data_IF_887554392597
#
_entry.id   IF_887554392597
#
_cell.length_a   1.000
_cell.length_b   1.000
_cell.length_c   1.000
_cell.angle_alpha   90.00
_cell.angle_beta   90.00
_cell.angle_gamma   90.00
#
_symmetry.space_group_name_H-M   'P 1'
#
loop_
_entity.id
_entity.type
_entity.pdbx_description
1 polymer ?
#
# COMPACT_ATOMS: atom_id res chain seq x y z
N UNK A 1 -10.72 -1.87 13.19
CA UNK A 1 -10.54 -0.63 13.53
C UNK A 1 -11.50 0.32 13.42
N UNK A 2 -12.83 1.00 14.17
CA UNK A 2 -13.97 1.59 13.88
C UNK A 2 -13.13 2.81 13.50
N UNK A 3 -13.68 3.77 12.12
CA UNK A 3 -13.12 5.24 11.82
C UNK A 3 -12.58 5.79 13.01
N UNK A 4 -13.47 6.54 13.64
CA UNK A 4 -13.04 7.43 14.85
C UNK A 4 -11.69 7.07 15.18
N UNK A 5 -11.34 5.98 15.27
CA UNK A 5 -10.33 5.09 16.24
C UNK A 5 -8.75 5.47 14.93
N UNK A 6 -8.73 4.85 13.67
CA UNK A 6 -8.30 5.36 12.30
C UNK A 6 -7.72 6.64 12.19
N UNK A 7 -9.14 7.11 11.38
CA UNK A 7 -8.94 8.55 11.52
C UNK A 7 -7.74 9.68 12.52
N UNK A 8 -7.80 9.08 13.64
CA UNK A 8 -6.86 9.92 15.04
C UNK A 8 -5.61 9.01 14.57
N UNK A 9 -5.41 8.49 14.19
CA UNK A 9 -3.91 7.89 13.78
C UNK A 9 -3.67 8.20 12.61
N UNK A 10 -4.30 8.44 11.47
CA UNK A 10 -4.43 9.55 10.36
C UNK A 10 -3.91 10.73 10.28
N UNK A 11 -4.19 11.27 10.89
CA UNK A 11 -4.43 13.26 11.09
C UNK A 11 -2.96 13.92 11.62
N UNK A 12 -1.81 12.89 12.11
CA UNK A 12 -0.89 13.93 12.13
C UNK A 12 -0.05 13.71 10.62
N UNK A 13 -0.56 12.96 10.13
CA UNK A 13 0.21 12.40 8.44
C UNK A 13 -0.78 13.71 7.68
N UNK A 14 -2.29 13.72 8.00
CA UNK A 14 -2.98 14.43 7.20
C UNK A 14 -2.77 16.04 7.69
N UNK A 15 -2.07 16.80 8.83
CA UNK A 15 -1.52 17.81 9.28
C UNK A 15 0.02 18.27 8.43
N UNK A 16 0.65 17.39 8.24
CA UNK A 16 2.07 17.14 7.68
C UNK A 16 1.65 17.00 6.45
N UNK A 17 1.08 17.53 5.35
CA UNK A 17 0.92 17.81 3.96
C UNK A 17 1.08 16.43 3.68
N UNK A 18 0.64 14.93 4.14
CA UNK A 18 -0.02 14.26 3.10
C UNK A 18 -1.23 13.96 3.20
N UNK A 19 -1.67 12.94 2.87
CA UNK A 19 -2.99 12.95 2.60
C UNK A 19 -3.75 11.39 2.29
N UNK A 20 -4.16 11.24 3.33
CA UNK A 20 -4.51 9.74 4.03
C UNK A 20 -5.92 10.02 3.69
N UNK A 21 -6.34 9.27 2.60
CA UNK A 21 -8.15 9.05 2.09
C UNK A 21 -8.97 7.84 2.71
N UNK A 22 -9.76 7.57 3.40
CA UNK A 22 -10.41 6.62 3.70
C UNK A 22 -11.66 6.63 3.09
N UNK A 23 -12.31 6.04 1.97
CA UNK A 23 -14.14 6.45 1.35
C UNK A 23 -15.06 6.30 2.49
N UNK A 24 -15.60 7.34 2.21
CA UNK A 24 -16.98 7.50 2.75
C UNK A 24 -17.60 6.09 3.63
N UNK A 25 -17.77 5.73 2.55
CA UNK A 25 -18.61 4.32 3.25
C UNK A 25 -18.26 3.04 4.20
N UNK A 26 -16.48 3.16 4.17
CA UNK A 26 -16.33 2.37 4.98
C UNK A 26 -16.05 3.26 6.43
N UNK A 27 -16.93 2.40 6.97
CA UNK A 27 -17.27 2.18 8.74
C UNK A 27 -15.75 1.77 9.76
N UNK A 28 -15.50 0.88 9.11
CA UNK A 28 -14.23 0.14 9.94
C UNK A 28 -13.20 -0.78 8.77
N UNK A 29 -11.92 -0.73 9.13
CA UNK A 29 -10.77 -0.98 8.70
C UNK A 29 -10.35 -2.34 9.13
N UNK A 30 -9.87 -3.64 9.02
CA UNK A 30 -9.34 -4.42 9.25
C UNK A 30 -7.75 -3.40 9.54
N UNK A 31 -6.99 -3.87 11.34
CA UNK A 31 -6.04 -3.39 12.06
C UNK A 31 -4.60 -3.51 10.63
N UNK A 32 -4.81 -4.54 10.27
CA UNK A 32 -3.56 -4.80 9.33
C UNK A 32 -3.27 -3.90 7.93
N UNK A 33 -4.57 -3.45 7.46
CA UNK A 33 -4.59 -2.42 6.41
C UNK A 33 -4.65 -0.95 7.36
N UNK A 34 -4.90 -0.74 8.22
CA UNK A 34 -4.94 0.81 9.39
C UNK A 34 -3.01 0.86 9.18
N UNK A 35 -2.40 -0.45 9.93
CA UNK A 35 -1.04 -0.36 9.75
C UNK A 35 -0.03 -0.46 8.66
N UNK A 36 -0.62 -1.10 7.79
CA UNK A 36 -0.17 -0.76 6.07
C UNK A 36 -0.06 0.99 5.83
N UNK A 37 -0.77 1.69 5.60
CA UNK A 37 -1.34 2.48 5.73
C UNK A 37 -0.44 4.01 6.28
N UNK A 38 -0.56 3.37 7.53
CA UNK A 38 0.86 4.78 8.74
C UNK A 38 2.17 3.96 8.07
N UNK A 39 2.41 2.77 7.64
CA UNK A 39 3.96 2.61 7.35
C UNK A 39 4.14 3.24 5.79
N UNK A 40 3.23 3.35 5.42
CA UNK A 40 3.42 3.56 3.48
C UNK A 40 3.71 5.23 3.98
N UNK A 41 2.98 5.61 4.72
CA UNK A 41 2.79 7.24 5.22
C UNK A 41 3.97 7.50 5.94
N UNK A 42 4.63 6.57 6.85
CA UNK A 42 5.84 7.25 6.82
C UNK A 42 7.17 7.26 5.80
N UNK A 43 6.78 6.94 4.69
CA UNK A 43 8.32 6.88 3.51
C UNK A 43 7.65 8.70 3.18
N UNK A 44 8.38 9.16 3.16
CA UNK A 44 8.96 10.57 2.70
C UNK A 44 8.37 10.91 1.18
N UNK A 45 8.56 9.95 0.39
CA UNK A 45 8.26 10.31 -0.77
C UNK A 45 6.84 10.15 -0.91
N UNK A 46 6.13 9.41 -0.37
CA UNK A 46 4.21 9.33 -0.28
C UNK A 46 3.64 10.09 0.34
N UNK A 47 3.37 10.60 -0.72
CA UNK A 47 2.39 11.80 -0.30
C UNK A 47 0.90 11.64 -0.49
N UNK A 48 0.32 10.52 -0.99
CA UNK A 48 -1.68 10.35 -1.09
C UNK A 48 -1.17 9.01 -0.90
N UNK A 49 -2.61 8.67 0.17
CA UNK A 49 -3.11 7.13 0.22
C UNK A 49 -4.33 7.23 0.10
N UNK A 50 -5.12 6.69 -0.65
CA UNK A 50 -6.38 6.16 -0.88
C UNK A 50 -6.82 4.97 -0.02
N UNK A 51 -7.67 3.95 0.51
CA UNK A 51 -7.97 3.35 1.37
C UNK A 51 -10.04 3.23 0.86
N UNK A 52 -10.03 2.19 0.13
CA UNK A 52 -11.24 1.64 -0.18
C UNK A 52 -11.80 0.52 1.15
N UNK A 53 -12.39 -0.42 0.75
CA UNK A 53 -13.39 -1.27 1.40
C UNK A 53 -12.14 -2.97 1.05
N UNK A 54 -11.64 -2.59 -0.40
CA UNK A 54 -10.97 -3.94 -1.21
C UNK A 54 -9.24 -3.40 -1.87
N UNK A 55 -9.14 -1.83 -1.11
CA UNK A 55 -7.67 -1.98 -2.06
C UNK A 55 -7.11 -0.56 -0.97
N UNK A 56 -5.68 -0.34 -0.81
CA UNK A 56 -5.41 0.54 -0.34
C UNK A 56 -4.13 0.52 -1.63
N UNK A 57 -4.49 2.49 -1.84
CA UNK A 57 -3.50 2.43 -3.17
C UNK A 57 -2.73 4.19 -2.21
N UNK A 58 -1.06 3.73 -2.28
CA UNK A 58 -0.36 5.07 -2.17
C UNK A 58 0.11 5.47 -3.28
N UNK A 59 0.86 7.06 -3.41
CA UNK A 59 2.04 7.31 -4.41
C UNK A 59 2.51 8.74 -3.87
N UNK A 60 3.43 9.00 -4.68
CA UNK A 60 3.74 10.53 -4.88
C UNK A 60 3.34 11.54 -5.38
N UNK A 61 2.06 10.89 -6.25
CA UNK A 61 1.63 11.61 -6.97
C UNK A 61 0.30 11.14 -6.97
N UNK A 62 -0.64 11.85 -7.60
CA UNK A 62 -1.87 11.73 -7.95
C UNK A 62 -2.46 12.36 -9.41
N UNK A 63 -3.23 11.70 -9.96
CA UNK A 63 -3.72 11.78 -11.75
C UNK A 63 -4.07 13.39 -11.55
N UNK A 64 -3.46 14.70 -12.28
CA UNK A 64 -4.11 15.72 -12.27
C UNK A 64 -5.70 16.31 -12.05
N UNK A 65 -6.21 15.81 -12.44
CA UNK A 65 -7.71 15.67 -12.76
C UNK A 65 -8.80 14.44 -11.72
N UNK A 66 -7.38 13.88 -11.07
CA UNK A 66 -8.19 13.19 -9.65
C UNK A 66 -7.47 13.02 -8.65
N UNK A 67 -7.50 13.63 -7.26
CA UNK A 67 -6.67 14.27 -6.39
C UNK A 67 -7.31 13.37 -5.48
N UNK A 68 -7.77 11.90 -5.80
CA UNK A 68 -7.84 10.92 -4.91
C UNK A 68 -7.48 9.83 -5.26
N UNK A 69 -6.84 9.39 -6.60
CA UNK A 69 -6.05 8.63 -6.97
C UNK A 69 -4.94 8.75 -7.44
N UNK A 70 -4.42 7.96 -6.03
CA UNK A 70 -2.82 7.34 -6.67
C UNK A 70 -2.53 6.63 -7.67
N UNK A 71 -1.39 7.32 -8.38
CA UNK A 71 -0.92 6.82 -9.50
C UNK A 71 -0.21 6.16 -9.14
N UNK A 72 -0.35 4.54 -9.58
CA UNK A 72 0.79 3.30 -9.41
C UNK A 72 1.08 2.45 -10.52
N UNK A 73 0.16 2.56 -11.85
CA UNK A 73 0.69 2.05 -12.74
C UNK A 73 2.20 1.90 -13.44
N UNK A 74 2.77 0.62 -13.60
CA UNK A 74 4.10 0.46 -14.09
C UNK A 74 4.64 1.39 -15.29
N UNK A 75 5.70 1.48 -15.17
CA UNK A 75 6.70 2.34 -16.22
C UNK A 75 6.04 3.92 -16.31
N UNK A 76 5.89 4.53 -15.31
CA UNK A 76 5.35 5.68 -14.81
C UNK A 76 6.38 6.67 -14.71
N UNK A 77 6.83 7.74 -15.61
CA UNK A 77 8.40 8.49 -15.33
C UNK A 77 8.76 8.83 -13.74
N UNK A 78 7.69 9.15 -12.93
CA UNK A 78 8.04 9.79 -12.61
C UNK A 78 7.96 9.65 -11.06
N UNK A 79 6.05 9.31 -10.83
CA UNK A 79 5.54 8.76 -9.57
C UNK A 79 6.24 6.97 -8.66
N UNK A 80 6.00 7.36 -7.84
CA UNK A 80 6.28 6.04 -6.69
C UNK A 80 5.04 5.41 -6.25
N UNK A 81 4.52 4.46 -6.34
CA UNK A 81 3.20 4.01 -5.88
C UNK A 81 3.30 2.93 -5.54
N UNK A 82 2.84 2.25 -5.75
CA UNK A 82 2.00 1.14 -4.80
C UNK A 82 0.48 0.85 -4.74
N UNK A 83 -0.26 -0.27 -5.13
CA UNK A 83 -1.71 -0.13 -5.08
C UNK A 83 -1.62 -2.27 -4.83
N UNK A 84 -2.12 -2.06 -3.63
CA UNK A 84 -3.08 -3.39 -3.18
C UNK A 84 -4.47 -3.42 -3.43
N UNK A 85 -4.68 -5.14 -3.61
CA UNK A 85 -6.18 -5.06 -2.88
C UNK A 85 -5.71 -6.37 -1.89
N UNK A 86 -6.79 -6.47 -0.96
CA UNK A 86 -6.80 -7.14 -0.23
C UNK A 86 -7.89 -7.38 0.68
N UNK A 87 -8.64 -8.80 1.03
CA UNK A 87 -9.57 -9.41 1.88
C UNK A 87 -9.43 -9.72 2.70
N UNK A 88 -10.09 -8.98 3.92
CA UNK A 88 -10.17 -8.95 5.34
C UNK A 88 -11.14 -10.83 5.48
N UNK A 89 -11.93 -11.38 4.70
CA UNK A 89 -12.27 -12.61 4.99
C UNK A 89 -11.47 -13.67 4.96
N UNK A 90 -10.39 -13.36 3.54
CA UNK A 90 -9.85 -14.88 3.69
C UNK A 90 -8.03 -14.40 3.93
N UNK A 91 -7.86 -13.00 4.74
CA UNK A 91 -6.56 -12.65 5.09
C UNK A 91 -5.39 -12.83 3.74
N UNK A 92 -5.72 -11.65 3.01
CA UNK A 92 -4.56 -12.13 2.25
C UNK A 92 -4.57 -10.73 1.38
N UNK A 93 -3.37 -9.65 1.14
CA UNK A 93 -3.63 -8.77 0.33
C UNK A 93 -2.59 -8.81 -0.84
N UNK A 94 -2.70 -8.48 -2.37
CA UNK A 94 -2.20 -8.90 -3.54
C UNK A 94 -1.48 -7.59 -4.01
N UNK A 95 -0.63 -7.57 -4.30
CA UNK A 95 0.48 -6.31 -5.02
C UNK A 95 0.13 -6.31 -6.25
N UNK A 96 -1.00 -5.51 -6.57
CA UNK A 96 -1.97 -5.08 -7.49
C UNK A 96 -1.20 -4.20 -8.99
N UNK A 97 -0.60 -3.37 -8.09
CA UNK A 97 0.30 -2.53 -9.08
C UNK A 97 2.01 -2.10 -8.18
N UNK A 98 2.75 -1.95 -8.86
CA UNK A 98 3.93 -0.94 -8.29
C UNK A 98 4.61 -0.27 -9.26
N UNK A 99 4.99 0.72 -8.89
CA UNK A 99 5.96 1.72 -10.02
C UNK A 99 6.68 2.28 -9.46
N UNK A 100 8.18 2.79 -9.78
CA UNK A 100 9.18 3.48 -8.83
C UNK A 100 10.09 3.59 -10.34
N UNK A 101 10.71 5.10 -10.51
CA UNK A 101 11.81 5.21 -11.57
C UNK A 101 12.70 5.46 -10.69
N UNK A 102 12.86 5.11 -9.43
CA UNK A 102 14.35 5.46 -8.61
C UNK A 102 14.23 3.89 -7.72
N UNK A 103 15.25 3.48 -8.04
CA UNK A 103 15.85 2.38 -7.87
C UNK A 103 16.04 2.31 -5.78
N UNK A 104 15.52 1.15 -5.55
CA UNK A 104 15.12 0.85 -4.10
C UNK A 104 14.31 1.21 -3.71
N UNK A 105 13.20 2.09 -4.20
CA UNK A 105 12.42 2.85 -3.67
C UNK A 105 10.82 1.70 -3.63
N UNK A 106 10.84 0.78 -4.49
CA UNK A 106 10.02 -0.11 -4.57
C UNK A 106 10.13 -1.42 -3.57
N UNK A 107 11.40 -1.98 -2.94
CA UNK A 107 11.90 -2.35 -1.88
C UNK A 107 10.93 -1.86 -0.91
N UNK A 108 11.36 -0.43 -0.54
CA UNK A 108 10.77 0.25 1.08
C UNK A 108 9.21 0.34 0.77
N UNK A 109 8.67 0.20 -0.28
CA UNK A 109 7.08 0.23 -0.47
C UNK A 109 6.55 -1.30 -0.25
N UNK A 110 7.29 -2.50 -0.48
CA UNK A 110 7.01 -3.90 0.25
C UNK A 110 7.57 -3.70 1.25
N UNK A 111 8.71 -3.43 1.75
CA UNK A 111 8.79 -3.68 3.19
C UNK A 111 7.86 -2.47 4.17
N UNK A 112 7.46 -1.67 3.61
CA UNK A 112 6.84 -0.90 5.01
C UNK A 112 4.89 -1.90 4.89
N UNK A 113 4.80 -2.34 4.06
CA UNK A 113 3.22 -3.15 4.00
C UNK A 113 3.85 -4.62 4.68
N UNK A 114 4.92 -4.88 4.60
CA UNK A 114 5.33 -6.27 5.03
C UNK A 114 5.78 -6.78 6.60
N UNK A 115 6.10 -5.18 6.78
CA UNK A 115 6.19 -5.13 8.10
C UNK A 115 6.28 -5.53 9.23
N UNK A 116 4.70 -5.28 9.47
CA UNK A 116 3.63 -5.94 10.65
C UNK A 116 2.83 -6.81 10.12
N UNK A 117 3.03 -7.35 8.99
CA UNK A 117 1.88 -8.35 8.18
C UNK A 117 1.95 -9.63 9.40
N UNK A 118 0.30 -9.39 10.44
CA UNK A 118 -0.23 -11.02 10.67
C UNK A 118 0.43 -11.91 10.12
N UNK A 119 0.65 -13.02 10.80
CA UNK A 119 1.37 -14.80 10.53
C UNK A 119 0.07 -14.99 9.92
N UNK A 120 -1.07 -14.44 9.71
CA UNK A 120 -1.93 -15.42 9.32
C UNK A 120 -3.12 -14.41 8.36
N UNK A 121 -1.86 -13.88 7.63
CA UNK A 121 -2.31 -12.89 6.68
C UNK A 121 -1.15 -13.32 5.65
N UNK A 122 -1.67 -13.46 3.97
CA UNK A 122 -0.97 -14.23 3.17
C UNK A 122 -0.69 -12.85 2.30
N UNK A 123 0.71 -12.32 1.41
CA UNK A 123 0.62 -11.43 0.28
C UNK A 123 0.70 -12.54 -0.42
N UNK A 124 0.22 -12.00 -2.00
CA UNK A 124 0.43 -12.15 -3.07
C UNK A 124 0.65 -11.68 -4.13
N UNK A 125 1.25 -11.92 -5.86
CA UNK A 125 1.75 -11.38 -6.30
C UNK A 125 1.14 -12.05 -7.96
N UNK A 126 -0.07 -12.15 -8.53
CA UNK A 126 -1.17 -12.74 -9.32
C UNK A 126 0.09 -12.43 -11.04
N UNK A 127 0.29 -11.24 -11.18
CA UNK A 127 0.77 -11.08 -12.96
C UNK A 127 2.20 -10.55 -12.35
N UNK A 128 3.57 -11.08 -12.71
CA UNK A 128 4.52 -9.87 -12.38
C UNK A 128 5.07 -9.51 -13.84
N UNK A 129 5.28 -7.72 -13.99
CA UNK A 129 5.51 -7.54 -15.03
C UNK A 129 7.11 -7.04 -14.52
N UNK A 130 7.49 -7.05 -13.24
CA UNK A 130 8.46 -6.52 -13.23
C UNK A 130 10.14 -7.38 -13.46
N UNK A 131 10.24 -8.03 -13.90
CA UNK A 131 11.14 -8.82 -14.34
C UNK A 131 11.86 -9.28 -13.22
N UNK A 132 11.52 -9.99 -12.44
CA UNK A 132 12.43 -10.75 -11.18
C UNK A 132 12.73 -9.96 -10.06
N UNK A 133 11.90 -8.91 -10.00
CA UNK A 133 11.62 -8.13 -8.96
C UNK A 133 10.90 -8.51 -7.78
N UNK A 134 10.04 -9.31 -8.19
CA UNK A 134 9.32 -10.15 -6.53
C UNK A 134 9.96 -11.44 -6.16
N UNK A 135 10.32 -12.40 -7.36
CA UNK A 135 11.45 -13.27 -7.09
C UNK A 135 12.04 -12.69 -5.60
N UNK A 136 13.18 -11.71 -5.89
CA UNK A 136 14.07 -10.83 -4.96
C UNK A 136 13.38 -10.40 -3.58
N UNK A 137 11.85 -10.25 -3.92
CA UNK A 137 11.02 -9.94 -2.76
C UNK A 137 10.61 -11.22 -1.99
N UNK A 138 10.10 -11.96 -2.48
CA UNK A 138 10.10 -13.24 -2.19
C UNK A 138 11.36 -14.20 -1.56
N UNK A 139 12.52 -14.23 -1.79
CA UNK A 139 13.63 -14.41 -1.38
C UNK A 139 13.88 -14.02 0.13
N UNK A 140 13.98 -12.65 -0.24
CA UNK A 140 13.92 -11.85 0.69
C UNK A 140 13.07 -11.88 2.19
N UNK A 141 11.80 -11.95 2.15
CA UNK A 141 10.62 -12.27 2.52
C UNK A 141 10.43 -13.84 2.49
N UNK A 142 11.28 -14.61 3.10
CA UNK A 142 11.18 -16.31 2.59
C UNK A 142 10.16 -16.97 4.10
N UNK A 143 10.21 -16.36 5.19
CA UNK A 143 9.29 -17.06 5.90
C UNK A 143 7.72 -16.53 6.20
N UNK A 144 7.86 -15.72 5.05
CA UNK A 144 6.45 -15.03 4.95
C UNK A 144 5.70 -16.08 3.95
N UNK A 145 4.48 -16.78 4.00
CA UNK A 145 3.85 -17.60 3.27
C UNK A 145 3.16 -16.85 2.33
N UNK A 146 3.76 -16.71 1.00
CA UNK A 146 3.27 -16.06 0.05
C UNK A 146 2.47 -16.66 -1.23
N UNK A 147 1.01 -16.62 -1.24
CA UNK A 147 0.23 -17.53 -1.98
C UNK A 147 0.70 -16.93 -3.65
N UNK A 148 0.88 -18.32 -4.59
CA UNK A 148 0.96 -18.08 -6.06
C UNK A 148 -0.35 -18.02 -6.57
#
# INVERSE_FOLDING_TARGET
MKRKEFDKLFAPFNENRKQIWVITRVKELPKPIVYMALNLAALDFIKFINISDEALAASSENYPNRPKVPITNMNHETAIGVQILYSPVHNYINFYDINSPINGNGNKMVDAILRDLPKDWNPSVVMDWSNGFWDKMKEKYKDVEWIM
#
